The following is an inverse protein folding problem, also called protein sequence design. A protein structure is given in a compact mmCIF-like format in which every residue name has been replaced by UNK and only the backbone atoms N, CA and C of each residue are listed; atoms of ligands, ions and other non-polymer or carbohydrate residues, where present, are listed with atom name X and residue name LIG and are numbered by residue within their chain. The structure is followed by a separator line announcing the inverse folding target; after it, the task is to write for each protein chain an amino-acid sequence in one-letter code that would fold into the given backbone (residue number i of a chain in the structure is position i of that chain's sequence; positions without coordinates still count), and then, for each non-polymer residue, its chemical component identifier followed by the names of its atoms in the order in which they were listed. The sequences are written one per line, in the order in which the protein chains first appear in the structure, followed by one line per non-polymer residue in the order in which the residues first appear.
data_IF_749950793640
#
_entry.id   IF_749950793640
#
_cell.length_a   1.000
_cell.length_b   1.000
_cell.length_c   1.000
_cell.angle_alpha   90.00
_cell.angle_beta   90.00
_cell.angle_gamma   90.00
#
_symmetry.space_group_name_H-M   'P 1'
#
loop_
_entity.id
_entity.type
_entity.pdbx_description
1 polymer ?
#
# COMPACT_ATOMS: atom_id res chain seq x y z
N UNK A 1 -19.03 -5.17 -10.02
CA UNK A 1 -19.09 -4.90 -8.94
C UNK A 1 -17.73 -4.90 -8.39
N UNK A 2 -17.04 -3.77 -7.69
CA UNK A 2 -15.81 -4.14 -6.62
C UNK A 2 -16.03 -4.76 -5.41
N UNK A 3 -15.81 -5.65 -5.00
CA UNK A 3 -15.45 -6.55 -3.89
C UNK A 3 -15.27 -5.17 -2.55
N UNK A 4 -15.94 -4.73 -2.43
CA UNK A 4 -16.13 -3.65 -0.63
C UNK A 4 -16.16 -5.42 0.39
N UNK A 5 -15.50 -6.04 0.63
CA UNK A 5 -15.50 -6.45 1.53
C UNK A 5 -14.47 -6.09 2.26
N UNK A 6 -13.91 -5.88 3.89
CA UNK A 6 -13.13 -5.79 4.85
C UNK A 6 -12.29 -4.41 5.23
N UNK A 7 -13.19 -3.17 4.97
CA UNK A 7 -12.53 -2.74 5.99
C UNK A 7 -13.70 -2.27 6.56
N UNK A 8 -13.78 -2.22 8.20
CA UNK A 8 -15.00 -2.45 8.89
C UNK A 8 -15.61 -1.33 9.19
N UNK A 9 -16.11 -0.54 8.24
CA UNK A 9 -16.50 1.12 8.41
C UNK A 9 -15.77 1.85 8.95
N UNK A 10 -14.23 1.20 9.48
CA UNK A 10 -13.41 1.98 9.74
C UNK A 10 -12.89 3.02 8.82
N UNK A 11 -12.70 4.80 9.64
CA UNK A 11 -12.51 5.90 8.51
C UNK A 11 -11.05 6.52 9.03
N UNK A 12 -10.68 5.91 10.25
CA UNK A 12 -9.96 6.50 10.74
C UNK A 12 -8.89 5.33 10.67
N UNK A 13 -7.26 5.65 10.43
CA UNK A 13 -6.24 4.55 10.57
C UNK A 13 -5.19 5.55 11.11
N UNK A 14 -4.47 4.80 11.79
CA UNK A 14 -3.40 5.48 12.60
C UNK A 14 -2.06 4.75 11.99
N UNK A 15 -1.57 6.14 11.34
CA UNK A 15 -0.03 5.55 10.49
C UNK A 15 0.88 5.47 11.45
N UNK A 16 1.07 5.81 12.58
CA UNK A 16 1.91 5.35 13.70
C UNK A 16 1.97 3.34 14.37
N UNK A 17 0.51 3.07 14.20
CA UNK A 17 0.48 1.63 14.09
C UNK A 17 0.65 0.70 12.87
N UNK A 18 1.44 -0.07 13.09
CA UNK A 18 2.09 -1.02 11.81
C UNK A 18 1.19 -1.88 10.86
N UNK A 19 -0.02 -2.27 11.73
CA UNK A 19 -1.06 -2.57 10.88
C UNK A 19 -1.71 -1.70 9.82
N UNK A 20 -2.14 -0.72 10.57
CA UNK A 20 -2.93 0.38 9.69
C UNK A 20 -1.99 0.92 8.77
N UNK A 21 -0.95 1.16 9.02
CA UNK A 21 -0.21 1.96 8.16
C UNK A 21 -0.12 0.98 6.96
N UNK A 22 -0.06 -0.63 6.75
CA UNK A 22 0.01 -1.04 5.86
C UNK A 22 -1.52 -1.58 4.94
N UNK A 23 -2.04 -0.89 5.94
CA UNK A 23 -3.54 -0.92 5.59
C UNK A 23 -3.91 0.06 4.28
N UNK A 24 -3.45 1.24 5.02
CA UNK A 24 -3.61 2.76 4.51
C UNK A 24 -2.69 2.57 2.80
N UNK A 25 -1.45 2.06 3.28
CA UNK A 25 -0.67 1.80 1.75
C UNK A 25 -1.12 1.08 0.86
N UNK A 26 -1.54 -0.42 1.35
CA UNK A 26 -1.83 -1.04 0.46
C UNK A 26 -3.42 -0.52 -0.64
N UNK A 27 -4.57 0.36 0.31
CA UNK A 27 -5.56 0.94 -0.45
C UNK A 27 -5.19 2.10 -1.32
N UNK A 28 -3.94 2.89 -0.94
CA UNK A 28 -3.15 3.95 -1.72
C UNK A 28 -2.55 3.57 -3.03
N UNK A 29 -1.81 2.36 -2.87
CA UNK A 29 -1.36 1.27 -3.92
C UNK A 29 -2.52 0.82 -4.66
N UNK A 30 -3.36 0.68 -4.70
CA UNK A 30 -4.35 0.11 -5.39
C UNK A 30 -5.67 0.83 -5.70
N UNK A 31 -6.04 1.67 -5.51
CA UNK A 31 -6.81 3.26 -5.45
C UNK A 31 -6.86 4.04 -5.53
N UNK A 32 -5.60 4.60 -4.78
CA UNK A 32 -5.54 5.83 -4.84
C UNK A 32 -5.16 6.76 -5.99
N UNK A 33 -5.06 8.38 -5.04
CA UNK A 33 -4.79 8.84 -6.75
C UNK A 33 -3.19 9.40 -6.36
N UNK A 34 -2.45 9.95 -7.59
CA UNK A 34 -1.37 10.05 -7.65
C UNK A 34 -1.10 11.58 -6.11
N UNK A 35 -1.90 12.11 -5.98
CA UNK A 35 -1.83 13.00 -4.36
C UNK A 35 -1.95 12.33 -3.15
N UNK A 36 -2.51 11.47 -2.97
CA UNK A 36 -3.09 10.77 -2.19
C UNK A 36 -1.38 9.41 -1.98
N UNK A 37 -0.72 9.12 -3.04
CA UNK A 37 0.58 8.17 -3.06
C UNK A 37 1.39 9.13 -2.58
N UNK A 38 1.65 10.66 -3.14
CA UNK A 38 2.54 11.47 -2.57
C UNK A 38 2.21 12.25 -0.97
N UNK A 39 1.10 12.19 -0.44
CA UNK A 39 0.76 12.45 0.73
C UNK A 39 1.19 11.59 1.65
N UNK A 40 0.76 10.07 1.66
CA UNK A 40 0.52 9.28 2.49
C UNK A 40 1.53 7.76 2.38
N UNK A 41 2.16 7.59 1.21
CA UNK A 41 3.13 6.83 1.18
C UNK A 41 4.85 7.40 1.15
N UNK A 42 5.38 6.98 1.89
CA UNK A 42 6.98 7.40 2.48
C UNK A 42 7.88 5.89 1.64
N UNK A 43 8.42 6.27 0.69
CA UNK A 43 9.36 5.37 -0.23
C UNK A 43 10.19 4.37 1.01
N UNK A 44 10.75 4.64 1.93
CA UNK A 44 11.97 4.26 2.44
C UNK A 44 10.65 3.12 3.25
N UNK A 45 9.63 3.56 4.50
CA UNK A 45 8.66 2.65 4.63
C UNK A 45 7.92 1.77 3.86
N UNK A 46 7.78 1.84 2.99
CA UNK A 46 7.12 1.09 1.45
C UNK A 46 7.97 -0.04 1.59
N UNK A 47 9.61 0.10 1.04
CA UNK A 47 10.18 -1.21 1.07
C UNK A 47 10.45 -2.13 1.98
N UNK A 48 10.38 -1.35 3.72
CA UNK A 48 10.24 -2.02 5.07
C UNK A 48 9.00 -2.85 4.62
N UNK A 49 7.90 -2.49 4.54
CA UNK A 49 6.83 -3.40 4.36
C UNK A 49 6.61 -4.07 3.43
N UNK A 50 7.31 -3.60 2.44
CA UNK A 50 6.70 -4.38 1.31
C UNK A 50 6.18 -5.75 1.15
N UNK A 51 6.97 -6.86 1.82
CA UNK A 51 6.89 -8.07 1.52
C UNK A 51 5.22 -8.45 2.50
N UNK A 52 5.07 -7.34 3.28
CA UNK A 52 3.99 -7.67 4.41
C UNK A 52 2.55 -6.88 3.57
N UNK A 53 2.47 -5.95 2.48
CA UNK A 53 1.46 -5.35 1.89
C UNK A 53 1.23 -6.13 0.87
N UNK A 54 0.01 -6.81 0.83
CA UNK A 54 -0.18 -8.16 -0.45
C UNK A 54 -0.95 -7.02 -1.40
N UNK A 55 -1.14 -6.12 -2.21
CA UNK A 55 -1.37 -5.39 -3.18
C UNK A 55 -2.33 -6.03 -4.37
N UNK A 56 -2.91 -5.92 -5.10
CA UNK A 56 -3.62 -6.60 -6.36
C UNK A 56 -2.02 -7.01 -7.20
N UNK A 57 -2.23 -7.87 -7.53
CA UNK A 57 -1.15 -8.66 -8.43
C UNK A 57 -0.29 -7.88 -9.49
N UNK A 58 -1.34 -6.75 -10.34
CA UNK A 58 -0.65 -6.20 -11.51
C UNK A 58 -0.41 -4.79 -11.11
N UNK A 59 -0.58 -4.46 -9.49
CA UNK A 59 0.01 -3.02 -8.83
C UNK A 59 1.26 -3.98 -8.43
N UNK A 60 1.30 -4.86 -7.95
CA UNK A 60 2.84 -5.51 -7.04
C UNK A 60 3.51 -5.32 -8.26
N UNK A 61 3.07 -6.01 -9.53
CA UNK A 61 4.47 -5.93 -10.90
C UNK A 61 4.35 -4.67 -11.76
N UNK A 62 3.36 -4.20 -11.75
CA UNK A 62 4.09 -2.84 -12.16
C UNK A 62 5.02 -2.27 -11.32
N UNK A 63 4.40 -1.60 -9.93
CA UNK A 63 5.39 -0.61 -8.74
C UNK A 63 6.87 -1.90 -8.67
N UNK A 64 7.32 -3.33 -8.75
CA UNK A 64 8.46 -3.92 -8.71
C UNK A 64 9.95 -3.53 -10.37
N UNK A 65 8.53 -3.66 -11.00
CA UNK A 65 8.91 -3.09 -12.13
C UNK A 65 9.99 -1.51 -12.25
N UNK A 66 9.05 -0.35 -11.57
CA UNK A 66 9.81 1.01 -11.63
C UNK A 66 10.30 1.10 -10.54
N UNK A 67 9.53 0.65 -9.42
CA UNK A 67 11.08 0.22 -7.92
C UNK A 67 12.22 -0.63 -7.86
N UNK A 68 13.11 -1.22 -8.63
CA UNK A 68 13.63 -2.57 -7.79
C UNK A 68 14.07 -3.19 -6.60
N UNK A 69 14.22 -2.17 -5.68
CA UNK A 69 14.00 -1.87 -4.33
C UNK A 69 12.99 -2.99 -3.83
N UNK A 70 11.92 -2.71 -3.99
CA UNK A 70 10.05 -2.97 -3.82
C UNK A 70 10.68 -4.68 -4.01
N UNK A 71 11.31 -5.00 -5.39
CA UNK A 71 11.19 -6.66 -5.74
C UNK A 71 12.41 -6.85 -5.00
N UNK A 72 13.14 -6.31 -4.69
CA UNK A 72 14.54 -6.78 -3.66
C UNK A 72 14.08 -7.28 -1.71
N UNK A 73 13.08 -6.33 -1.36
CA UNK A 73 12.59 -6.81 -0.38
C UNK A 73 11.60 -7.56 -0.60
N UNK A 74 11.00 -7.81 -1.59
CA UNK A 74 9.67 -9.06 -1.76
C UNK A 74 10.43 -10.36 -1.12
#
# INVERSE_FOLDING_TARGET
MPIELAWSGRREFDLDDDYDRAAVYKIVLDEGTAKNLRELVNGRLLVMIWPQILPARPVRALWERIFPQLRAAA
#
